data_IF_452181873657
#
_entry.id   IF_452181873657
#
_cell.length_a   1.000
_cell.length_b   1.000
_cell.length_c   1.000
_cell.angle_alpha   90.00
_cell.angle_beta   90.00
_cell.angle_gamma   90.00
#
_symmetry.space_group_name_H-M   'P 1'
#
loop_
_entity.id
_entity.type
_entity.pdbx_description
1 polymer ?
#
# COMPACT_ATOMS: atom_id res chain seq x y z
N UNK A 1 -6.13 11.09 27.67
CA UNK A 1 -5.43 9.48 27.33
C UNK A 1 -4.28 9.79 26.56
N UNK A 2 -3.20 10.10 27.11
CA UNK A 2 -2.03 9.88 26.10
C UNK A 2 -1.73 8.89 25.25
N UNK A 3 -1.03 9.10 24.11
CA UNK A 3 -1.15 7.82 23.22
C UNK A 3 0.08 8.12 22.76
N UNK A 4 1.12 7.04 23.28
CA UNK A 4 2.62 7.01 22.74
C UNK A 4 3.16 6.63 21.49
N UNK A 5 3.85 6.89 20.34
CA UNK A 5 3.55 6.96 18.88
C UNK A 5 4.57 5.47 19.00
N UNK A 6 4.30 4.85 17.96
CA UNK A 6 4.40 3.41 17.76
C UNK A 6 6.35 3.46 17.44
N UNK A 7 7.15 3.41 17.09
CA UNK A 7 8.28 3.50 16.73
C UNK A 7 8.67 1.94 15.65
N UNK A 8 9.08 2.09 14.41
CA UNK A 8 8.94 0.96 14.02
C UNK A 8 10.47 0.31 13.47
N UNK A 9 10.50 -0.97 13.87
CA UNK A 9 11.69 -1.53 13.41
C UNK A 9 11.34 -2.48 11.86
N UNK A 10 12.32 -1.31 11.17
CA UNK A 10 12.49 -2.16 9.76
C UNK A 10 13.20 -3.65 10.01
N UNK A 11 12.56 -4.65 10.23
CA UNK A 11 13.05 -5.72 9.65
C UNK A 11 12.61 -6.41 8.31
N UNK A 12 13.82 -6.87 7.57
CA UNK A 12 13.59 -7.36 6.51
C UNK A 12 12.51 -8.56 6.43
N UNK A 13 11.49 -8.34 5.56
CA UNK A 13 10.36 -9.42 5.39
C UNK A 13 11.36 -10.92 5.69
N UNK A 14 10.92 -11.95 6.56
CA UNK A 14 12.07 -13.39 6.06
C UNK A 14 10.62 -14.03 5.32
N UNK A 15 11.60 -14.82 3.83
CA UNK A 15 11.18 -15.56 3.21
C UNK A 15 10.33 -16.86 3.98
N UNK A 16 10.04 -16.97 5.20
CA UNK A 16 9.99 -18.39 5.86
C UNK A 16 8.54 -18.28 5.71
N UNK A 17 8.14 -19.87 5.14
CA UNK A 17 6.74 -19.99 4.75
C UNK A 17 6.46 -20.80 6.29
N UNK A 18 5.25 -19.74 6.61
CA UNK A 18 5.28 -20.05 8.36
C UNK A 18 4.51 -21.29 8.33
N UNK A 19 3.37 -21.59 7.02
CA UNK A 19 2.41 -23.02 7.35
C UNK A 19 1.36 -22.53 6.22
N UNK A 20 0.39 -23.72 5.87
CA UNK A 20 -0.33 -23.49 4.68
C UNK A 20 -1.69 -22.95 4.98
N UNK A 21 -2.20 -22.74 3.86
CA UNK A 21 -4.12 -22.42 4.26
C UNK A 21 -4.50 -23.90 3.64
N UNK A 22 -4.71 -24.42 4.92
CA UNK A 22 -5.53 -25.81 4.98
C UNK A 22 -7.17 -25.84 4.38
N UNK A 23 -7.23 -25.03 5.16
CA UNK A 23 -9.40 -25.02 5.05
C UNK A 23 -9.37 -24.36 3.32
N UNK A 24 -8.80 -24.08 2.93
CA UNK A 24 -8.61 -23.67 1.37
C UNK A 24 -8.30 -24.59 0.78
N UNK A 25 -7.51 -25.70 0.89
CA UNK A 25 -7.31 -27.27 0.29
C UNK A 25 -8.65 -28.35 0.41
N UNK A 26 -9.12 -27.82 2.25
CA UNK A 26 -10.37 -28.54 2.30
C UNK A 26 -11.60 -28.61 1.51
N UNK A 27 -12.13 -26.97 1.53
CA UNK A 27 -12.54 -26.69 0.65
C UNK A 27 -12.46 -26.98 -1.44
N UNK A 28 -11.01 -27.30 -1.96
CA UNK A 28 -11.25 -28.56 -2.93
C UNK A 28 -10.98 -29.52 -2.81
N UNK A 29 -12.18 -30.23 -3.38
CA UNK A 29 -12.13 -31.33 -2.85
C UNK A 29 -11.33 -32.34 -3.92
N UNK A 30 -11.12 -32.07 -4.93
CA UNK A 30 -9.86 -32.80 -6.20
C UNK A 30 -8.78 -32.79 -5.40
N UNK A 31 -7.90 -31.26 -5.11
CA UNK A 31 -6.98 -31.72 -4.74
C UNK A 31 -6.84 -31.81 -3.46
N UNK A 32 -7.54 -32.15 -2.72
CA UNK A 32 -7.50 -32.90 -0.91
C UNK A 32 -7.27 -34.53 -1.32
N UNK A 33 -8.35 -34.70 -2.25
CA UNK A 33 -8.18 -36.61 -2.96
C UNK A 33 -6.72 -36.61 -3.49
N UNK A 34 -6.15 -35.74 -4.34
CA UNK A 34 -4.71 -35.76 -4.76
C UNK A 34 -3.38 -35.93 -3.63
N UNK A 35 -3.67 -34.82 -2.74
CA UNK A 35 -2.74 -34.73 -1.72
C UNK A 35 -3.27 -36.12 -0.60
N UNK A 36 -4.36 -36.83 -0.33
CA UNK A 36 -4.56 -38.26 0.54
C UNK A 36 -3.66 -39.30 -0.28
N UNK A 37 -3.74 -39.06 -1.51
CA UNK A 37 -3.24 -40.42 -2.76
C UNK A 37 -2.02 -40.23 -2.47
N UNK A 38 -0.75 -39.12 -2.27
CA UNK A 38 0.40 -38.86 -2.18
C UNK A 38 0.93 -38.88 -0.93
N UNK A 39 -0.09 -38.87 0.09
CA UNK A 39 0.37 -39.45 1.19
C UNK A 39 0.72 -40.71 1.34
N UNK A 40 -0.77 -41.25 0.66
CA UNK A 40 -0.75 -42.88 1.28
C UNK A 40 0.13 -43.41 -0.21
N UNK A 41 0.78 -43.12 -0.78
CA UNK A 41 1.54 -43.83 -1.27
C UNK A 41 2.82 -43.57 -0.68
N UNK A 42 3.09 -42.43 -0.01
CA UNK A 42 4.45 -42.10 0.89
C UNK A 42 4.16 -43.40 2.14
N UNK A 43 3.29 -43.05 2.43
CA UNK A 43 3.17 -44.64 3.79
C UNK A 43 3.50 -45.62 3.46
N UNK A 44 3.14 -46.51 2.40
CA UNK A 44 2.93 -47.72 1.56
C UNK A 44 4.19 -47.89 0.75
N UNK A 45 4.94 -46.64 0.98
CA UNK A 45 6.64 -46.90 0.61
C UNK A 45 7.35 -46.61 1.70
N UNK A 46 7.34 -46.72 2.89
CA UNK A 46 7.74 -46.73 4.06
C UNK A 46 7.62 -48.29 4.63
N UNK A 47 8.98 -48.49 5.31
CA UNK A 47 8.91 -49.84 5.97
C UNK A 47 8.31 -49.64 6.95
N UNK A 48 7.62 -50.27 7.85
CA UNK A 48 6.84 -50.48 9.52
C UNK A 48 8.12 -50.53 10.12
N UNK A 49 8.39 -49.99 11.45
CA UNK A 49 8.77 -49.99 12.10
C UNK A 49 7.96 -51.17 13.12
N UNK A 50 9.06 -51.90 13.55
CA UNK A 50 8.76 -53.40 14.71
C UNK A 50 8.64 -52.71 16.09
N UNK A 51 8.27 -53.43 17.26
CA UNK A 51 8.22 -53.14 18.24
C UNK A 51 9.64 -53.35 18.97
N UNK A 52 10.89 -53.25 18.05
CA UNK A 52 12.35 -52.95 19.03
C UNK A 52 12.47 -51.94 18.18
N UNK A 53 12.53 -51.00 17.25
CA UNK A 53 12.55 -49.91 17.00
C UNK A 53 13.63 -48.94 18.13
N UNK A 54 13.99 -48.34 18.15
CA UNK A 54 15.43 -47.83 18.63
C UNK A 54 14.86 -46.03 19.05
N UNK A 55 15.15 -45.46 19.85
CA UNK A 55 14.66 -43.72 20.28
C UNK A 55 14.90 -43.47 18.71
N UNK A 56 16.27 -43.53 18.53
CA UNK A 56 16.84 -43.16 16.72
C UNK A 56 16.11 -43.30 15.66
N UNK A 57 15.29 -44.30 15.53
CA UNK A 57 14.59 -44.85 14.81
C UNK A 57 13.33 -44.21 14.88
N UNK A 58 12.58 -43.96 16.00
CA UNK A 58 11.63 -43.06 16.00
C UNK A 58 11.42 -41.54 15.19
N UNK A 59 12.84 -41.00 15.98
CA UNK A 59 13.40 -39.58 15.89
C UNK A 59 13.31 -39.51 14.39
N UNK A 60 14.24 -40.40 13.98
CA UNK A 60 13.95 -40.53 12.32
C UNK A 60 12.64 -40.71 11.35
N UNK A 61 11.70 -41.50 11.71
CA UNK A 61 10.35 -41.45 11.99
C UNK A 61 9.97 -40.09 11.64
N UNK A 62 9.67 -39.52 13.21
CA UNK A 62 9.35 -37.97 13.21
C UNK A 62 9.31 -37.14 12.36
N UNK A 63 10.82 -36.97 11.78
CA UNK A 63 11.46 -36.13 10.67
C UNK A 63 11.08 -36.41 9.54
N UNK A 64 10.98 -37.81 8.78
CA UNK A 64 10.71 -37.89 7.84
C UNK A 64 8.68 -37.91 7.78
N UNK A 65 8.00 -38.12 8.44
CA UNK A 65 6.79 -37.61 8.85
C UNK A 65 6.86 -36.16 8.39
N UNK A 66 7.21 -35.39 9.19
CA UNK A 66 7.43 -34.03 9.14
C UNK A 66 7.71 -33.24 7.45
N UNK A 67 8.99 -33.61 7.13
CA UNK A 67 9.14 -33.37 5.81
C UNK A 67 8.54 -34.05 4.58
N UNK A 68 7.66 -35.70 4.67
CA UNK A 68 6.99 -36.19 3.81
C UNK A 68 5.30 -35.08 3.92
N UNK A 69 5.12 -34.88 5.14
CA UNK A 69 3.63 -34.30 5.33
C UNK A 69 4.22 -32.63 4.75
N UNK A 70 5.13 -32.11 4.62
CA UNK A 70 5.51 -30.54 4.26
C UNK A 70 5.68 -30.66 3.01
N UNK A 71 6.40 -31.82 2.33
CA UNK A 71 5.90 -31.96 0.76
C UNK A 71 4.90 -31.79 0.26
N UNK A 72 4.12 -33.05 0.78
CA UNK A 72 2.37 -32.93 0.02
C UNK A 72 1.81 -31.59 0.57
N UNK A 73 2.03 -30.97 1.39
CA UNK A 73 1.58 -29.69 1.63
C UNK A 73 1.91 -28.68 0.92
N UNK A 74 3.02 -28.47 0.74
CA UNK A 74 4.23 -27.56 -0.33
C UNK A 74 2.92 -27.83 -1.73
N UNK A 75 2.94 -29.07 -2.29
CA UNK A 75 2.34 -29.21 -3.42
C UNK A 75 1.08 -28.91 -3.80
N UNK A 76 0.51 -29.40 -2.48
CA UNK A 76 -1.22 -29.26 -2.93
C UNK A 76 -1.51 -28.35 -2.30
N UNK A 77 -1.57 -27.34 -0.80
CA UNK A 77 -2.03 -26.02 -0.11
C UNK A 77 -1.03 -24.54 -0.87
N UNK A 78 -1.94 -23.82 -0.56
CA UNK A 78 -1.20 -22.51 -0.87
C UNK A 78 -0.61 -22.51 0.79
N UNK A 79 0.92 -21.81 0.20
CA UNK A 79 1.72 -21.58 1.01
C UNK A 79 1.44 -20.29 2.01
N UNK A 80 1.17 -19.69 3.26
CA UNK A 80 1.38 -18.84 4.04
C UNK A 80 2.21 -17.80 3.66
N UNK A 81 2.56 -17.15 3.19
CA UNK A 81 3.74 -15.94 3.26
C UNK A 81 2.94 -15.09 4.00
N UNK A 82 3.98 -14.79 5.06
CA UNK A 82 4.38 -13.84 6.02
C UNK A 82 4.31 -12.69 5.78
N UNK A 83 4.19 -11.87 5.43
CA UNK A 83 4.66 -10.43 5.05
C UNK A 83 4.88 -9.66 6.17
N UNK A 84 5.46 -8.02 6.15
CA UNK A 84 5.86 -7.37 7.07
C UNK A 84 4.73 -7.17 7.87
N UNK A 85 3.49 -7.13 7.21
CA UNK A 85 2.60 -6.64 7.63
C UNK A 85 1.65 -7.26 8.03
N UNK A 86 1.87 -8.53 7.83
CA UNK A 86 0.97 -9.75 8.35
C UNK A 86 0.77 -9.96 10.25
N UNK A 87 -0.02 -10.28 10.03
CA UNK A 87 -1.04 -10.25 11.88
C UNK A 87 -0.29 -10.98 12.70
N UNK A 88 0.59 -11.77 12.31
CA UNK A 88 1.60 -12.41 13.09
C UNK A 88 3.26 -11.96 13.19
N UNK A 89 2.97 -10.64 12.56
CA UNK A 89 4.10 -10.02 13.24
C UNK A 89 3.74 -9.00 13.96
N UNK A 90 2.61 -8.47 14.84
CA UNK A 90 1.94 -7.83 15.29
C UNK A 90 2.47 -8.00 16.73
N UNK A 91 3.38 -7.16 17.23
CA UNK A 91 3.66 -7.02 18.59
C UNK A 91 2.48 -7.09 19.53
N UNK A 92 2.48 -6.98 20.80
CA UNK A 92 1.23 -6.24 22.02
C UNK A 92 0.69 -5.04 21.66
N UNK A 93 1.84 -4.23 21.54
CA UNK A 93 2.13 -2.59 21.14
C UNK A 93 0.68 -2.86 19.25
N UNK A 94 1.09 -3.15 18.94
CA UNK A 94 0.77 -2.93 17.58
C UNK A 94 -1.23 -4.11 17.64
N UNK A 95 -1.05 -4.80 18.17
CA UNK A 95 -2.71 -5.42 18.78
C UNK A 95 -3.02 -4.44 19.13
N UNK A 96 -3.18 -3.93 20.10
CA UNK A 96 -3.78 -2.93 21.24
C UNK A 96 -4.02 -1.45 20.49
N UNK A 97 -3.18 -0.80 19.49
CA UNK A 97 -2.96 0.33 18.39
C UNK A 97 -5.00 -0.39 18.13
N UNK A 98 -4.53 -1.64 16.95
CA UNK A 98 -5.56 -1.61 16.31
C UNK A 98 -7.02 -2.13 17.10
N UNK A 99 -6.58 -2.65 18.51
CA UNK A 99 -8.04 -2.64 18.93
C UNK A 99 -8.48 -1.69 19.17
N UNK A 100 -7.71 -0.40 19.75
CA UNK A 100 -8.27 0.87 20.32
C UNK A 100 -8.67 1.53 19.08
N UNK A 101 -8.49 1.39 17.72
CA UNK A 101 -9.32 2.38 16.48
C UNK A 101 -10.20 0.99 16.13
N UNK A 102 -10.73 0.11 16.35
CA UNK A 102 -11.27 -0.78 16.35
C UNK A 102 -12.41 -0.18 17.52
N UNK A 103 -12.71 0.20 18.24
CA UNK A 103 -13.15 0.43 19.32
C UNK A 103 -14.15 2.01 19.03
N UNK A 104 -12.65 2.53 18.60
CA UNK A 104 -13.67 4.16 18.31
C UNK A 104 -14.07 3.85 17.45
N UNK A 105 -13.68 3.17 15.90
CA UNK A 105 -14.78 2.57 14.94
C UNK A 105 -16.44 2.38 15.04
N UNK A 106 -16.33 1.55 16.05
CA UNK A 106 -17.53 1.24 16.60
C UNK A 106 -18.70 2.36 17.65
N UNK A 107 -17.71 3.23 19.03
CA UNK A 107 -18.31 4.01 18.75
C UNK A 107 -18.72 5.20 18.00
N UNK A 108 -17.86 5.69 16.98
CA UNK A 108 -18.01 6.64 16.26
C UNK A 108 -19.49 5.69 14.84
N UNK A 109 -19.67 4.65 14.96
CA UNK A 109 -20.88 4.42 14.15
C UNK A 109 -22.19 4.60 15.61
N UNK A 110 -22.14 4.54 16.40
CA UNK A 110 -22.73 4.67 17.65
C UNK A 110 -23.10 5.88 17.58
N UNK A 111 -21.96 6.63 17.22
CA UNK A 111 -22.77 8.38 17.69
C UNK A 111 -22.02 9.02 18.65
N UNK A 112 -21.49 8.02 19.21
CA UNK A 112 -20.63 8.13 20.60
C UNK A 112 -19.20 9.38 20.87
N UNK A 113 -18.75 9.30 19.54
CA UNK A 113 -17.75 10.18 18.84
C UNK A 113 -17.64 10.88 17.46
N UNK A 114 -16.92 11.88 17.46
CA UNK A 114 -17.02 12.53 16.44
C UNK A 114 -15.84 12.37 16.02
N UNK A 115 -15.94 12.87 14.49
CA UNK A 115 -15.22 12.47 13.10
C UNK A 115 -13.80 12.05 13.35
N UNK A 116 -13.49 13.87 14.25
CA UNK A 116 -12.21 14.04 14.64
C UNK A 116 -11.72 13.32 15.21
N UNK A 117 -12.04 12.50 16.62
CA UNK A 117 -11.73 11.07 17.18
C UNK A 117 -11.76 9.71 16.94
N UNK A 118 -12.34 10.13 15.51
CA UNK A 118 -12.08 8.48 14.71
C UNK A 118 -10.83 8.54 14.12
N UNK A 119 -10.53 9.68 13.46
CA UNK A 119 -9.49 10.37 12.77
C UNK A 119 -8.23 10.34 13.72
N UNK A 120 -8.27 10.82 14.83
CA UNK A 120 -6.78 10.66 15.24
C UNK A 120 -6.43 9.46 15.52
N UNK A 121 -7.79 7.99 16.31
CA UNK A 121 -7.15 7.08 16.59
C UNK A 121 -6.88 6.22 15.10
N UNK A 122 -7.04 6.71 14.41
CA UNK A 122 -6.49 6.23 12.77
C UNK A 122 -5.28 6.21 12.48
N UNK A 123 -4.77 7.56 12.65
CA UNK A 123 -3.43 8.30 12.80
C UNK A 123 -2.25 7.33 13.48
N UNK A 124 -3.18 7.52 14.81
CA UNK A 124 -2.15 6.89 15.79
C UNK A 124 -1.82 4.88 15.37
N UNK A 125 -2.62 4.79 14.86
CA UNK A 125 -2.52 3.04 14.40
C UNK A 125 -2.19 3.08 12.90
N UNK A 126 -1.58 3.91 12.01
CA UNK A 126 -0.50 4.12 11.15
C UNK A 126 0.44 3.99 11.84
N UNK A 127 1.71 3.07 11.07
CA UNK A 127 3.44 3.71 11.40
C UNK A 127 3.62 4.90 10.73
N UNK A 128 3.59 5.83 11.11
CA UNK A 128 4.27 7.28 11.29
C UNK A 128 5.79 6.75 10.89
N UNK A 129 5.85 6.32 9.69
CA UNK A 129 7.44 6.03 9.17
C UNK A 129 7.40 7.61 8.99
N UNK A 130 8.95 7.86 9.55
CA UNK A 130 9.68 9.24 9.13
C UNK A 130 9.85 9.22 8.19
N UNK A 131 8.95 9.76 7.08
CA UNK A 131 9.22 10.21 5.34
C UNK A 131 9.81 10.70 5.13
N UNK A 132 11.63 10.34 5.71
CA UNK A 132 12.35 11.33 5.30
C UNK A 132 12.04 11.90 3.77
N UNK A 133 11.11 13.03 3.58
CA UNK A 133 11.12 13.74 2.48
C UNK A 133 12.55 13.99 1.60
N UNK A 134 12.80 13.44 0.66
CA UNK A 134 14.34 13.47 -0.36
C UNK A 134 14.47 14.79 -0.17
N UNK A 135 16.00 15.24 0.11
CA UNK A 135 16.09 16.86 -0.54
C UNK A 135 15.79 16.47 -2.38
N UNK A 136 14.84 17.58 -2.54
CA UNK A 136 14.93 17.36 -4.25
C UNK A 136 15.76 18.44 -4.72
N UNK A 137 17.00 17.65 -5.86
CA UNK A 137 17.63 19.20 -6.48
C UNK A 137 17.33 19.33 -7.59
N UNK A 138 17.08 21.25 -7.48
CA UNK A 138 17.36 21.74 -8.77
C UNK A 138 17.95 21.97 -9.87
N UNK A 139 17.46 22.25 -11.09
CA UNK A 139 18.43 22.22 -12.10
C UNK A 139 19.27 23.17 -12.10
N UNK A 140 19.41 23.81 -11.12
CA UNK A 140 20.76 24.79 -10.72
C UNK A 140 21.33 24.43 -9.94
N UNK A 141 21.27 23.56 -9.01
CA UNK A 141 21.82 23.19 -8.11
C UNK A 141 21.79 23.36 -6.88
N UNK A 142 20.11 24.04 -6.12
CA UNK A 142 19.46 24.25 -5.45
C UNK A 142 19.08 22.87 -4.70
N UNK A 143 19.40 22.81 -3.76
CA UNK A 143 18.64 21.55 -2.61
C UNK A 143 17.75 22.17 -1.57
N UNK A 144 16.32 21.90 -2.11
CA UNK A 144 14.82 21.68 -1.75
C UNK A 144 14.54 20.63 -0.54
N UNK A 145 14.71 20.84 0.75
CA UNK A 145 14.50 19.88 2.11
C UNK A 145 13.21 19.81 2.26
N UNK A 146 12.50 21.42 2.73
CA UNK A 146 11.48 21.51 3.46
C UNK A 146 10.15 21.22 2.28
N UNK A 147 9.26 21.21 2.67
CA UNK A 147 7.91 20.63 1.88
C UNK A 147 7.37 21.80 0.72
N UNK A 148 7.40 23.28 1.70
CA UNK A 148 7.40 24.64 0.97
C UNK A 148 8.77 24.59 0.00
N UNK A 149 9.66 24.45 0.11
CA UNK A 149 10.51 24.53 -0.62
C UNK A 149 10.82 23.69 -1.96
N UNK A 150 10.22 22.58 -1.95
CA UNK A 150 9.95 21.66 -2.52
C UNK A 150 8.51 21.66 -3.40
N UNK A 151 7.40 22.55 -3.06
CA UNK A 151 6.66 22.76 -3.50
C UNK A 151 7.30 24.12 -4.75
N UNK A 152 7.65 24.82 -4.61
CA UNK A 152 8.38 26.05 -5.03
C UNK A 152 9.39 25.64 -6.27
N UNK A 153 9.94 24.50 -5.90
CA UNK A 153 11.06 24.26 -6.53
C UNK A 153 10.49 23.91 -7.82
N UNK A 154 9.63 22.83 -7.68
CA UNK A 154 8.25 22.14 -8.37
C UNK A 154 7.73 23.32 -9.43
N UNK A 155 7.19 23.86 -8.54
CA UNK A 155 6.61 24.79 -9.70
C UNK A 155 7.67 25.57 -10.75
N UNK A 156 8.24 26.34 -10.24
CA UNK A 156 9.62 27.05 -10.64
C UNK A 156 10.36 25.79 -11.90
N UNK A 157 10.25 24.58 -11.92
CA UNK A 157 10.71 23.83 -12.64
C UNK A 157 9.74 23.35 -14.09
N UNK A 158 8.45 23.16 -13.48
CA UNK A 158 7.45 22.78 -14.21
C UNK A 158 7.08 23.60 -15.31
N UNK A 159 6.98 25.10 -14.43
CA UNK A 159 6.00 26.45 -14.98
C UNK A 159 7.00 27.71 -15.14
N UNK A 160 8.22 27.43 -16.00
CA UNK A 160 9.12 28.49 -16.04
C UNK A 160 8.85 29.75 -16.79
N UNK A 161 8.39 30.86 -15.76
CA UNK A 161 8.25 31.57 -15.82
C UNK A 161 8.79 32.52 -17.45
N UNK A 162 7.86 33.15 -18.28
CA UNK A 162 8.56 32.95 -19.48
C UNK A 162 9.75 34.56 -19.42
N UNK A 163 10.90 34.53 -20.03
CA UNK A 163 11.81 36.05 -19.69
C UNK A 163 10.81 37.05 -20.44
N UNK A 164 10.25 37.70 -19.74
CA UNK A 164 9.45 39.05 -19.75
C UNK A 164 7.77 39.36 -18.91
N UNK A 165 7.72 38.70 -17.96
CA UNK A 165 6.36 38.80 -17.76
C UNK A 165 6.93 40.12 -15.94
N UNK A 166 7.48 40.74 -16.38
CA UNK A 166 7.67 41.80 -15.28
C UNK A 166 6.91 43.04 -16.17
N UNK A 167 6.27 43.09 -17.46
CA UNK A 167 5.37 43.62 -17.53
C UNK A 167 4.08 43.38 -16.88
N UNK A 168 3.75 44.11 -15.72
CA UNK A 168 2.33 44.53 -15.31
C UNK A 168 1.85 45.15 -16.36
N UNK A 169 0.91 44.09 -17.18
CA UNK A 169 0.13 44.54 -17.78
C UNK A 169 -1.27 45.28 -17.70
N UNK A 170 -1.32 46.74 -16.84
CA UNK A 170 -2.14 47.67 -16.50
C UNK A 170 -3.67 46.85 -17.65
N UNK A 171 -4.39 46.62 -16.56
CA UNK A 171 -5.46 45.45 -17.27
C UNK A 171 -6.18 47.18 -17.16
N UNK A 172 -6.51 48.03 -18.36
CA UNK A 172 -7.90 49.09 -17.85
C UNK A 172 -8.97 48.75 -17.73
N UNK A 173 -8.93 49.30 -16.68
CA UNK A 173 -10.36 49.58 -15.77
C UNK A 173 -11.66 49.87 -16.45
N UNK A 174 -11.85 49.92 -17.60
CA UNK A 174 -12.74 50.41 -18.22
C UNK A 174 -13.75 48.90 -18.85
N UNK A 175 -15.00 49.45 -18.71
CA UNK A 175 -16.16 48.52 -19.37
C UNK A 175 -15.98 48.23 -20.76
N UNK A 176 -15.08 47.07 -21.75
CA UNK A 176 -15.14 46.78 -22.63
C UNK A 176 -16.26 46.60 -23.93
N UNK A 177 -17.66 46.29 -22.86
CA UNK A 177 -19.00 46.60 -23.78
C UNK A 177 -19.06 48.32 -24.28
N UNK A 178 -18.14 49.12 -23.61
CA UNK A 178 -18.84 50.08 -24.60
C UNK A 178 -17.26 50.68 -26.06
N UNK A 179 -16.26 49.71 -26.25
CA UNK A 179 -15.23 50.27 -26.90
C UNK A 179 -15.47 49.04 -27.55
N UNK A 180 -16.62 47.55 -28.20
CA UNK A 180 -16.52 46.62 -29.10
C UNK A 180 -17.76 47.39 -30.20
N UNK A 181 -17.25 48.08 -31.12
CA UNK A 181 -18.43 48.47 -32.32
C UNK A 181 -18.31 47.98 -33.45
N UNK A 182 -19.49 47.69 -34.21
CA UNK A 182 -20.15 46.51 -35.06
C UNK A 182 -19.15 46.07 -35.96
N UNK A 183 -18.43 47.08 -37.01
CA UNK A 183 -16.79 46.77 -36.61
C UNK A 183 -15.95 46.12 -36.92
N UNK A 184 -15.26 46.25 -35.36
CA UNK A 184 -14.40 45.25 -35.00
C UNK A 184 -15.21 43.76 -34.59
N UNK A 185 -16.22 43.63 -34.32
CA UNK A 185 -16.92 42.38 -34.07
C UNK A 185 -17.16 41.96 -36.07
N UNK A 186 -17.26 42.28 -37.15
CA UNK A 186 -17.13 41.99 -37.80
C UNK A 186 -15.80 41.83 -38.45
N UNK A 187 -14.87 42.49 -38.04
CA UNK A 187 -13.47 42.35 -38.09
C UNK A 187 -12.60 41.31 -37.52
N UNK A 188 -13.22 40.90 -36.03
CA UNK A 188 -12.80 39.70 -35.36
C UNK A 188 -13.29 38.46 -35.83
N UNK A 189 -14.65 38.12 -36.22
CA UNK A 189 -15.44 37.58 -37.30
C UNK A 189 -14.93 37.06 -38.49
N UNK A 190 -14.19 37.43 -39.08
CA UNK A 190 -13.58 37.61 -40.24
C UNK A 190 -11.99 37.06 -40.28
N UNK A 191 -11.14 37.75 -39.46
CA UNK A 191 -10.32 37.42 -39.07
C UNK A 191 -9.52 36.11 -38.33
N UNK A 192 -10.38 36.11 -37.29
CA UNK A 192 -10.30 34.61 -36.36
C UNK A 192 -9.78 33.29 -37.44
N UNK A 193 -8.42 33.41 -37.08
CA UNK A 193 -7.81 32.20 -38.18
C UNK A 193 -8.39 31.18 -38.18
N UNK A 194 -8.94 30.61 -39.56
CA UNK A 194 -9.28 29.79 -40.01
C UNK A 194 -8.90 28.56 -39.65
N UNK A 195 -7.32 28.13 -39.00
CA UNK A 195 -6.98 27.13 -38.68
C UNK A 195 -7.02 27.19 -37.01
N UNK A 196 -8.18 27.36 -36.38
CA UNK A 196 -8.37 26.52 -34.85
C UNK A 196 -8.94 25.31 -35.01
N UNK A 197 -8.19 24.49 -34.26
CA UNK A 197 -9.42 23.13 -33.68
C UNK A 197 -10.41 23.29 -33.61
N UNK A 198 -11.63 22.89 -33.34
CA UNK A 198 -12.88 22.64 -33.02
C UNK A 198 -12.55 22.55 -31.52
N UNK A 199 -13.47 23.49 -30.60
CA UNK A 199 -13.79 23.49 -29.52
C UNK A 199 -14.26 22.02 -29.36
N UNK A 200 -14.69 21.79 -27.85
CA UNK A 200 -15.40 20.41 -27.06
C UNK A 200 -16.98 21.27 -26.88
N UNK A 201 -17.78 21.12 -27.69
CA UNK A 201 -19.26 21.23 -27.62
C UNK A 201 -19.77 20.31 -26.32
#
# INVERSE_FOLDING_TARGET
MEWASLEWISTTPSQDVTGWQIQTLQANPQALEEAKEEWQMRIQSRPYLGDFCSSEDLAGEAVWIQEALTAVLNQHAKQLQVTPQSKCWWGSEIREAHRAYSQARQAWQGHEISTTELREALDYTKPKAMAMTPTLRGPQGQLASSIDEKETLIHETAFPQAPGDRQEVEIPQESWHGQVDEEIVKHALFHQAVQKAPGID
#
